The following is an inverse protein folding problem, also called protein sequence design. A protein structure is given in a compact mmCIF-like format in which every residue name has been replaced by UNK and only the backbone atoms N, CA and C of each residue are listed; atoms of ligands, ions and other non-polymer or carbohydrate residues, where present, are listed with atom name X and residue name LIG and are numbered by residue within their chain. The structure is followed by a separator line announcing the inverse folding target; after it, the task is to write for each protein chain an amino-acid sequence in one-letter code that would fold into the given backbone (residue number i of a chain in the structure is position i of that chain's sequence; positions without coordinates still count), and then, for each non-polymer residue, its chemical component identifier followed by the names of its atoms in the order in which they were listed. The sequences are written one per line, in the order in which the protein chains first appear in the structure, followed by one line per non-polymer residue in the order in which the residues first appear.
data_IF_230777730297
#
_entry.id   IF_230777730297
#
_cell.length_a   1.000
_cell.length_b   1.000
_cell.length_c   1.000
_cell.angle_alpha   90.00
_cell.angle_beta   90.00
_cell.angle_gamma   90.00
#
_symmetry.space_group_name_H-M   'P 1'
#
loop_
_entity.id
_entity.type
_entity.pdbx_description
1 polymer ?
#
# COMPACT_ATOMS: atom_id res chain seq x y z
N UNK A 1 11.36 2.74 10.24
CA UNK A 1 10.66 1.26 9.94
C UNK A 1 9.93 0.81 10.88
N UNK A 2 10.39 0.24 11.99
CA UNK A 2 10.11 -0.83 12.69
C UNK A 2 8.60 -0.67 13.54
N UNK A 3 8.11 0.37 13.16
CA UNK A 3 6.81 0.59 14.21
C UNK A 3 5.46 -0.16 13.61
N UNK A 4 5.91 -0.16 11.99
CA UNK A 4 4.81 -0.67 10.62
C UNK A 4 4.70 -2.31 11.11
N UNK A 5 5.36 -3.09 11.40
CA UNK A 5 5.17 -4.83 11.52
C UNK A 5 4.95 -5.02 13.14
N UNK A 6 4.92 -4.39 14.02
CA UNK A 6 4.50 -4.99 14.88
C UNK A 6 2.69 -4.48 14.98
N UNK A 7 2.50 -3.66 14.54
CA UNK A 7 1.08 -2.85 14.19
C UNK A 7 0.49 -4.41 13.24
N UNK A 8 0.71 -5.12 12.45
CA UNK A 8 0.37 -5.88 11.44
C UNK A 8 -0.43 -7.00 12.00
N UNK A 9 0.41 -7.61 13.46
CA UNK A 9 0.48 -8.71 14.19
C UNK A 9 -1.31 -8.50 15.19
N UNK A 10 -1.59 -7.33 15.61
CA UNK A 10 -2.65 -7.64 16.29
C UNK A 10 -4.23 -7.67 16.14
N UNK A 11 -4.55 -8.37 16.45
CA UNK A 11 -5.79 -9.90 16.50
C UNK A 11 -7.05 -8.59 15.89
N UNK A 12 -7.04 -7.49 16.00
CA UNK A 12 -8.50 -6.51 16.08
C UNK A 12 -8.88 -5.93 14.42
N UNK A 13 -9.71 -6.75 13.71
CA UNK A 13 -10.49 -6.69 13.02
C UNK A 13 -10.62 -5.53 12.02
N UNK A 14 -11.37 -5.66 10.75
CA UNK A 14 -11.30 -4.96 9.34
C UNK A 14 -10.92 -3.46 9.52
N UNK A 15 -11.12 -2.82 10.30
CA UNK A 15 -11.11 -1.21 10.78
C UNK A 15 -9.71 -0.76 10.16
N UNK A 16 -8.53 -1.87 10.84
CA UNK A 16 -7.23 -1.34 10.54
C UNK A 16 -6.75 -1.39 8.96
N UNK A 17 -7.80 -1.97 8.02
CA UNK A 17 -7.23 -2.17 6.86
C UNK A 17 -7.83 -0.20 6.15
N UNK A 18 -8.36 -0.03 6.02
CA UNK A 18 -9.77 1.00 5.60
C UNK A 18 -8.35 2.36 6.49
N UNK A 19 -8.26 2.25 7.36
CA UNK A 19 -7.48 2.93 8.31
C UNK A 19 -6.04 3.30 7.43
N UNK A 20 -5.43 2.22 7.47
CA UNK A 20 -4.37 2.31 6.72
C UNK A 20 -4.44 2.84 5.26
N UNK A 21 -5.50 2.25 4.43
CA UNK A 21 -5.67 3.41 3.17
C UNK A 21 -6.05 4.51 3.09
N UNK A 22 -6.66 4.80 4.04
CA UNK A 22 -7.30 6.29 4.43
C UNK A 22 -5.55 7.15 4.80
N UNK A 23 -4.56 6.73 5.64
CA UNK A 23 -3.32 7.20 5.89
C UNK A 23 -3.15 7.11 4.80
N UNK A 24 -2.59 6.07 4.32
CA UNK A 24 -1.68 6.20 2.87
C UNK A 24 -1.97 7.59 2.06
N UNK A 25 -3.20 7.84 1.92
CA UNK A 25 -4.05 9.04 1.04
C UNK A 25 -3.69 10.60 1.65
N UNK A 26 -3.99 10.31 3.10
CA UNK A 26 -3.93 11.64 3.92
C UNK A 26 -1.85 11.79 3.88
N UNK A 27 -1.33 10.70 4.15
CA UNK A 27 -0.16 11.20 4.15
C UNK A 27 0.74 11.11 2.55
N UNK A 28 0.07 10.72 1.64
CA UNK A 28 0.42 11.58 0.11
C UNK A 28 -0.62 12.44 0.05
N UNK A 29 -1.64 13.42 0.75
CA UNK A 29 -2.26 14.31 0.04
C UNK A 29 -1.20 15.56 1.18
N UNK A 30 -0.78 15.25 2.41
CA UNK A 30 -0.02 16.16 3.54
C UNK A 30 1.57 16.47 2.32
N UNK A 31 1.97 15.53 1.57
CA UNK A 31 3.08 15.64 0.93
C UNK A 31 3.01 16.15 -0.65
N UNK A 32 1.70 16.74 -0.53
CA UNK A 32 1.12 16.92 -1.95
C UNK A 32 1.57 16.23 -3.06
N UNK A 33 1.60 14.72 -2.97
CA UNK A 33 2.14 13.79 -3.86
C UNK A 33 1.09 13.45 -4.92
N UNK A 34 1.46 13.22 -5.78
CA UNK A 34 0.17 12.65 -7.02
C UNK A 34 -0.32 11.96 -6.76
N UNK A 35 -1.51 11.06 -7.05
CA UNK A 35 -2.66 10.16 -6.61
C UNK A 35 -2.38 8.60 -7.33
N UNK A 36 -2.14 9.01 -8.05
CA UNK A 36 -1.73 7.58 -9.25
C UNK A 36 -1.53 8.71 -10.61
N UNK A 37 -0.56 8.39 -11.19
CA UNK A 37 0.14 8.86 -12.51
C UNK A 37 0.89 7.31 -13.33
N UNK A 38 -0.32 6.30 -14.54
CA UNK A 38 -0.01 5.94 -15.42
C UNK A 38 1.31 5.68 -15.71
N UNK A 39 1.90 7.03 -16.14
CA UNK A 39 3.17 7.22 -16.88
C UNK A 39 4.64 6.78 -15.31
N UNK A 40 4.20 6.83 -14.46
CA UNK A 40 5.02 6.50 -12.98
C UNK A 40 5.12 5.36 -12.91
N UNK A 41 5.78 4.33 -13.29
CA UNK A 41 5.87 2.78 -13.12
C UNK A 41 6.46 2.64 -11.39
N UNK A 42 5.39 1.59 -10.43
CA UNK A 42 6.05 1.09 -9.33
C UNK A 42 7.75 0.65 -9.33
N UNK A 43 8.53 0.78 -8.27
CA UNK A 43 10.04 0.58 -8.24
C UNK A 43 9.92 -0.88 -7.67
N UNK A 44 10.71 -1.71 -8.25
CA UNK A 44 11.28 -3.30 -7.69
C UNK A 44 12.35 -2.91 -5.91
N UNK A 45 13.35 -2.41 -6.93
CA UNK A 45 14.78 -2.23 -6.47
C UNK A 45 15.05 -0.93 -5.99
N UNK A 46 14.97 0.04 -4.72
CA UNK A 46 15.38 1.25 -4.20
C UNK A 46 16.40 1.38 -3.63
N UNK A 47 17.25 1.72 -4.14
CA UNK A 47 18.65 2.07 -3.51
C UNK A 47 18.20 3.80 -2.21
N UNK A 48 19.04 3.46 -1.62
CA UNK A 48 18.12 5.11 -0.59
C UNK A 48 18.61 6.22 -1.34
N UNK A 49 19.27 7.01 -1.93
CA UNK A 49 19.40 7.98 -2.94
C UNK A 49 17.78 8.24 -3.56
N UNK A 50 17.13 7.12 -4.11
CA UNK A 50 16.41 7.13 -5.38
C UNK A 50 14.55 6.94 -4.78
N UNK A 51 15.23 6.54 -3.32
CA UNK A 51 13.95 6.69 -2.08
C UNK A 51 13.65 8.13 -1.64
N UNK A 52 14.89 8.86 -1.66
CA UNK A 52 15.21 10.52 -1.38
C UNK A 52 13.92 11.28 -2.39
N UNK A 53 14.36 10.80 -3.19
CA UNK A 53 14.03 11.80 -4.71
C UNK A 53 12.45 11.50 -4.67
N UNK A 54 11.66 12.79 -4.48
CA UNK A 54 10.30 12.95 -4.28
C UNK A 54 9.64 12.85 -5.86
N UNK A 55 10.06 13.10 -7.02
CA UNK A 55 9.20 13.28 -7.71
C UNK A 55 8.90 12.58 -8.45
N UNK A 56 8.86 11.66 -8.65
CA UNK A 56 8.45 10.25 -9.06
C UNK A 56 7.70 9.23 -8.09
N UNK A 57 7.27 9.61 -7.46
CA UNK A 57 6.40 8.30 -6.12
C UNK A 57 5.14 9.21 -5.82
N UNK A 58 4.25 8.12 -6.33
CA UNK A 58 2.41 8.26 -6.28
C UNK A 58 2.26 7.35 -5.78
N UNK A 59 0.96 7.69 -4.56
CA UNK A 59 0.44 7.15 -3.73
C UNK A 59 -0.21 5.90 -3.92
N UNK A 60 -0.69 5.50 -4.71
CA UNK A 60 -0.59 4.47 -5.85
C UNK A 60 0.05 3.26 -5.69
N UNK A 61 1.11 3.70 -6.09
CA UNK A 61 3.01 3.05 -6.42
C UNK A 61 3.22 2.52 -4.87
N UNK A 62 3.06 3.28 -3.60
CA UNK A 62 3.10 2.68 -2.22
C UNK A 62 2.50 1.80 -2.23
N UNK A 63 1.28 0.96 -2.68
CA UNK A 63 1.05 -0.07 -2.60
C UNK A 63 1.28 -1.27 -2.96
N UNK A 64 1.69 -1.12 -4.29
CA UNK A 64 2.82 -1.63 -5.03
C UNK A 64 3.97 -2.32 -4.75
N UNK A 65 5.13 -1.01 -4.21
CA UNK A 65 6.38 -1.18 -3.15
C UNK A 65 6.12 -1.62 -2.34
N UNK A 66 5.39 -1.54 -1.02
CA UNK A 66 5.16 -1.77 0.35
C UNK A 66 3.98 -2.80 0.90
N UNK A 67 2.80 -2.00 0.38
CA UNK A 67 1.74 -2.60 1.17
C UNK A 67 1.31 -4.56 0.86
N UNK A 68 1.40 -4.23 -0.42
CA UNK A 68 1.21 -5.97 -0.72
C UNK A 68 1.88 -6.83 -1.04
N UNK A 69 3.68 -6.30 -0.32
CA UNK A 69 4.52 -7.11 -0.09
C UNK A 69 4.70 -7.57 1.67
N UNK A 70 4.06 -6.48 2.26
CA UNK A 70 3.87 -7.16 3.21
C UNK A 70 3.41 -8.45 3.95
N UNK A 71 2.04 -9.10 3.19
CA UNK A 71 1.97 -10.54 3.26
C UNK A 71 2.99 -11.51 3.70
N UNK A 72 4.13 -11.22 2.48
CA UNK A 72 5.18 -12.63 2.96
C UNK A 72 6.06 -12.11 4.27
N UNK A 73 5.92 -10.84 4.90
CA UNK A 73 6.96 -10.90 5.82
C UNK A 73 6.03 -11.27 7.33
N UNK A 74 5.26 -11.71 7.02
CA UNK A 74 4.67 -12.25 8.35
C UNK A 74 5.25 -13.78 8.77
N UNK A 75 5.52 -13.86 10.06
CA UNK A 75 6.71 -14.72 10.64
C UNK A 75 5.50 -15.78 11.12
N UNK A 76 4.57 -15.64 11.24
CA UNK A 76 3.21 -16.86 11.85
C UNK A 76 2.51 -16.68 10.95
N UNK A 77 1.94 -18.49 11.01
CA UNK A 77 1.03 -19.15 10.17
C UNK A 77 -0.49 -18.15 10.76
N UNK A 78 -0.85 -17.85 11.67
CA UNK A 78 -1.86 -16.86 12.16
C UNK A 78 -1.62 -15.34 11.43
N UNK A 79 -0.73 -14.76 11.40
CA UNK A 79 -0.24 -13.45 10.29
C UNK A 79 -0.54 -13.24 9.21
N UNK A 80 -0.01 -14.70 8.33
CA UNK A 80 -0.20 -15.17 7.12
C UNK A 80 -1.66 -15.17 6.89
N UNK A 81 -2.06 -15.73 7.26
CA UNK A 81 -3.64 -16.20 7.06
C UNK A 81 -4.50 -14.95 6.96
N UNK A 82 -4.08 -13.81 7.97
CA UNK A 82 -4.37 -12.77 8.08
C UNK A 82 -3.98 -11.47 7.09
N UNK A 83 -2.50 -11.79 6.78
CA UNK A 83 -2.70 -10.98 5.96
C UNK A 83 -2.91 -11.00 4.09
N UNK A 84 -3.53 -12.46 3.71
CA UNK A 84 -3.71 -12.83 2.76
C UNK A 84 -5.46 -12.41 2.38
N UNK A 85 -5.80 -12.38 3.57
CA UNK A 85 -7.14 -11.79 3.31
C UNK A 85 -7.56 -10.51 3.37
N UNK A 86 -6.24 -9.47 3.76
CA UNK A 86 -6.15 -8.40 3.93
C UNK A 86 -5.11 -7.86 2.03
N UNK A 87 -4.77 -8.98 2.07
CA UNK A 87 -3.69 -8.63 0.25
C UNK A 87 -4.84 -8.43 -0.33
N UNK A 88 -5.73 -9.81 -0.34
CA UNK A 88 -6.79 -9.88 -1.31
C UNK A 88 -7.80 -8.69 -1.34
N UNK A 89 -8.30 -7.52 0.08
CA UNK A 89 -9.08 -6.88 -0.54
C UNK A 89 -8.39 -5.32 -1.02
N UNK A 90 -6.94 -5.58 -0.44
CA UNK A 90 -6.31 -4.38 -1.15
C UNK A 90 -6.38 -4.43 -2.70
N UNK A 91 -6.10 -6.05 -3.03
CA UNK A 91 -5.92 -6.16 -4.92
C UNK A 91 -7.61 -5.63 -5.37
N UNK A 92 -8.88 -6.41 -4.71
CA UNK A 92 -9.93 -5.47 -5.12
C UNK A 92 -10.28 -4.32 -5.22
N UNK A 93 -9.37 -3.17 -3.96
CA UNK A 93 -9.74 -2.44 -3.70
C UNK A 93 -8.85 -1.29 -4.84
N UNK A 94 -7.77 -1.76 -5.55
CA UNK A 94 -6.74 -1.23 -6.34
C UNK A 94 -7.84 -1.58 -7.93
N UNK A 95 -8.18 -2.61 -8.15
CA UNK A 95 -8.58 -3.03 -9.34
C UNK A 95 -9.94 -1.70 -9.64
N UNK A 96 -10.91 -1.95 -8.62
CA UNK A 96 -12.33 -0.91 -8.58
C UNK A 96 -11.58 0.45 -8.78
N UNK A 97 -10.42 0.83 -7.96
CA UNK A 97 -9.89 1.95 -8.40
C UNK A 97 -9.62 2.41 -9.61
N UNK A 98 -8.74 1.27 -10.86
CA UNK A 98 -7.96 1.39 -11.85
C UNK A 98 -9.38 1.51 -12.78
N UNK A 99 -10.83 0.63 -12.55
CA UNK A 99 -11.71 0.61 -13.28
C UNK A 99 -12.73 2.23 -13.11
N UNK A 100 -12.41 2.78 -11.87
CA UNK A 100 -13.39 4.28 -12.10
C UNK A 100 -12.18 4.98 -12.47
N UNK A 101 -10.82 4.69 -12.55
CA UNK A 101 -9.74 5.85 -13.19
C UNK A 101 -10.07 5.50 -14.41
N UNK A 102 -9.74 4.52 -15.31
CA UNK A 102 -10.10 4.55 -16.60
C UNK A 102 -11.36 5.16 -16.79
N UNK A 103 -12.35 4.96 -16.34
CA UNK A 103 -13.77 5.76 -16.93
C UNK A 103 -14.48 4.23 -17.43
N UNK A 104 -14.07 2.95 -17.06
CA UNK A 104 -14.87 1.90 -17.07
C UNK A 104 -15.52 1.26 -15.77
N UNK A 105 -15.83 2.41 -15.02
CA UNK A 105 -17.13 1.14 -13.80
C UNK A 105 -18.64 2.19 -14.36
#
# INVERSE_FOLDING_TARGET
MAIWYLWFCLPELQSVLRKRIARCFTFGGSRSRVLHDPAIQPRSDLSKEQYMKKDEQTTVNHFHEKLLKLKDLMKTKAGQKRAERRHKFMEEFLKEFYEEWDGRA
#
